data_IF_359777063972
#
_entry.id   IF_359777063972
#
_cell.length_a   1.000
_cell.length_b   1.000
_cell.length_c   1.000
_cell.angle_alpha   90.00
_cell.angle_beta   90.00
_cell.angle_gamma   90.00
#
_symmetry.space_group_name_H-M   'P 1'
#
loop_
_entity.id
_entity.type
_entity.pdbx_description
1 polymer ?
#
# COMPACT_ATOMS: atom_id res chain seq x y z
N UNK A 1 -5.59 16.09 10.03
CA UNK A 1 -5.18 14.97 10.06
C UNK A 1 -3.86 14.52 9.34
N UNK A 2 -3.39 13.09 9.62
CA UNK A 2 -2.38 12.57 8.49
C UNK A 2 -3.44 12.08 7.31
N UNK A 3 -3.04 12.08 6.21
CA UNK A 3 -3.57 12.13 4.70
C UNK A 3 -3.87 10.24 4.94
N UNK A 4 -2.39 9.62 5.63
CA UNK A 4 -2.28 8.46 5.82
C UNK A 4 -2.22 7.72 6.97
N UNK A 5 -1.94 6.48 7.27
CA UNK A 5 -2.51 5.93 8.56
C UNK A 5 -1.16 4.85 8.63
N UNK A 6 0.13 5.84 9.84
CA UNK A 6 1.65 5.13 9.38
C UNK A 6 1.60 3.73 10.33
N UNK A 7 0.31 3.74 11.29
CA UNK A 7 0.36 2.51 12.25
C UNK A 7 1.43 2.34 13.16
N UNK A 8 1.83 3.56 13.46
CA UNK A 8 2.83 3.94 14.31
C UNK A 8 2.72 2.93 15.72
N UNK A 9 1.56 2.61 16.34
CA UNK A 9 1.69 1.58 17.46
C UNK A 9 2.13 0.36 16.74
N UNK A 10 1.72 -0.65 16.00
CA UNK A 10 2.18 -1.71 15.39
C UNK A 10 3.77 -1.90 15.30
N UNK A 11 4.34 -0.05 15.02
CA UNK A 11 5.85 -0.09 14.87
C UNK A 11 6.60 -0.26 16.16
N UNK A 12 5.97 0.38 16.86
CA UNK A 12 6.39 0.23 18.49
C UNK A 12 6.54 -0.98 18.80
N UNK A 13 5.51 -1.87 18.94
CA UNK A 13 5.36 -2.97 19.17
C UNK A 13 6.04 -3.66 18.81
N UNK A 14 6.59 -3.91 17.47
CA UNK A 14 7.48 -4.71 16.69
C UNK A 14 9.07 -4.20 17.52
N UNK A 15 9.51 -3.18 17.40
CA UNK A 15 10.63 -2.90 17.65
C UNK A 15 10.86 -3.26 19.13
N UNK A 16 10.31 -3.00 20.10
CA UNK A 16 10.06 -3.08 21.78
C UNK A 16 10.40 -5.12 21.84
N UNK A 17 9.34 -5.70 20.82
CA UNK A 17 9.05 -7.34 20.85
C UNK A 17 10.37 -7.86 20.25
N UNK A 18 11.13 -7.06 19.29
CA UNK A 18 12.51 -7.26 18.86
C UNK A 18 13.59 -7.22 19.71
N UNK A 19 13.68 -6.18 20.74
CA UNK A 19 14.64 -5.63 21.18
C UNK A 19 15.64 -5.05 20.20
N UNK A 20 15.02 -4.69 19.38
CA UNK A 20 16.00 -3.72 18.27
C UNK A 20 16.35 -1.98 19.02
N UNK A 21 17.72 -1.77 18.50
CA UNK A 21 18.54 -1.16 19.02
C UNK A 21 18.82 0.23 18.13
N UNK A 22 18.78 -0.45 16.85
CA UNK A 22 18.52 0.80 15.62
C UNK A 22 17.84 0.02 14.53
N UNK A 23 16.92 1.02 14.29
CA UNK A 23 16.09 1.22 13.11
C UNK A 23 15.86 1.57 12.27
N UNK A 24 15.82 0.85 10.89
CA UNK A 24 15.85 1.79 9.32
C UNK A 24 14.81 1.90 9.03
N UNK A 25 14.25 3.72 8.74
CA UNK A 25 13.01 3.84 8.10
C UNK A 25 13.16 4.00 6.70
N UNK A 26 12.36 3.59 5.59
CA UNK A 26 12.36 3.48 4.64
C UNK A 26 10.95 3.94 3.51
N UNK A 27 10.81 5.23 2.95
CA UNK A 27 9.57 5.60 2.71
C UNK A 27 9.48 5.92 0.77
N UNK A 28 8.65 5.47 0.03
CA UNK A 28 8.39 5.61 -1.50
C UNK A 28 8.64 7.48 -1.41
N UNK A 29 8.76 8.10 -2.28
CA UNK A 29 9.32 9.56 -2.39
C UNK A 29 8.11 10.05 -1.92
N UNK A 30 6.62 9.87 -1.85
CA UNK A 30 4.95 10.83 -1.10
C UNK A 30 4.78 10.42 -0.21
N UNK A 31 5.74 10.01 0.74
CA UNK A 31 5.40 9.25 2.30
C UNK A 31 6.97 10.16 3.13
N UNK A 32 8.26 10.50 2.42
CA UNK A 32 9.13 11.19 2.80
C UNK A 32 9.16 12.43 3.41
N UNK A 33 7.99 13.40 3.31
CA UNK A 33 8.09 14.07 4.77
C UNK A 33 7.36 13.87 5.90
N UNK A 34 6.67 12.67 5.81
CA UNK A 34 6.93 11.52 7.29
C UNK A 34 7.75 11.62 8.16
N UNK A 35 8.74 10.92 7.66
CA UNK A 35 9.71 10.50 8.41
C UNK A 35 10.47 10.94 9.57
N UNK A 36 10.87 12.33 9.41
CA UNK A 36 11.07 13.11 10.61
C UNK A 36 10.83 12.66 11.62
N UNK A 37 9.26 13.29 11.44
CA UNK A 37 7.97 12.59 12.41
C UNK A 37 8.21 11.37 13.14
N UNK A 38 7.99 10.76 12.40
CA UNK A 38 7.69 8.82 12.67
C UNK A 38 9.33 8.59 13.49
N UNK A 39 10.35 9.20 12.99
CA UNK A 39 11.31 9.12 13.76
C UNK A 39 11.66 9.71 15.04
N UNK A 40 11.34 10.54 14.94
CA UNK A 40 11.11 11.24 16.79
C UNK A 40 10.19 10.36 17.76
N UNK A 41 9.32 9.98 16.59
CA UNK A 41 8.11 9.36 17.31
C UNK A 41 8.54 8.10 18.13
N UNK A 42 9.24 7.24 16.92
CA UNK A 42 10.22 6.01 18.09
C UNK A 42 10.60 6.33 18.93
N UNK A 43 12.11 7.12 18.65
CA UNK A 43 12.84 7.41 19.51
C UNK A 43 11.90 7.88 20.81
N UNK A 44 11.42 8.94 20.90
CA UNK A 44 10.65 9.16 22.29
C UNK A 44 10.30 8.02 23.01
N UNK A 45 9.43 7.49 22.33
CA UNK A 45 8.80 6.06 22.77
C UNK A 45 9.38 3.98 23.09
N UNK A 46 10.61 4.40 22.44
CA UNK A 46 11.46 2.67 22.53
C UNK A 46 13.33 3.43 23.02
N UNK A 47 13.55 2.45 23.16
CA UNK A 47 15.38 2.71 23.47
C UNK A 47 15.95 3.02 21.94
N UNK A 48 15.45 2.72 20.59
CA UNK A 48 15.79 2.84 19.54
C UNK A 48 16.55 4.08 19.05
N UNK A 49 17.62 3.98 18.42
CA UNK A 49 17.90 5.41 17.57
C UNK A 49 17.71 4.61 16.31
N UNK A 50 17.27 5.78 15.41
CA UNK A 50 16.61 5.48 14.16
C UNK A 50 17.33 6.34 12.79
N UNK A 51 17.16 5.69 12.16
CA UNK A 51 17.81 5.76 10.43
C UNK A 51 17.13 6.04 9.23
N UNK A 52 17.01 7.18 8.60
CA UNK A 52 16.50 7.30 8.00
C UNK A 52 17.24 7.21 6.09
N UNK A 53 16.16 6.22 5.43
CA UNK A 53 17.09 5.70 4.28
C UNK A 53 16.78 7.03 3.22
N UNK A 54 17.61 7.54 2.89
CA UNK A 54 17.49 8.73 1.83
C UNK A 54 17.24 8.18 -0.10
N UNK A 55 17.51 7.02 0.07
CA UNK A 55 17.35 6.38 -1.45
C UNK A 55 15.89 6.22 -1.77
N UNK A 56 15.52 6.88 -3.17
CA UNK A 56 14.32 6.68 -3.87
C UNK A 56 13.81 5.26 -3.43
N UNK A 57 12.68 4.69 -3.69
CA UNK A 57 11.83 3.47 -3.20
C UNK A 57 10.96 3.37 -3.79
N UNK A 58 10.73 2.45 -4.63
CA UNK A 58 9.60 2.06 -5.82
C UNK A 58 9.13 0.72 -5.33
N UNK A 59 9.41 0.02 -4.38
CA UNK A 59 8.31 -1.11 -4.05
C UNK A 59 9.19 -1.77 -3.32
N UNK A 60 8.14 -2.74 -2.91
CA UNK A 60 8.98 -3.94 -1.53
C UNK A 60 10.39 -5.15 -1.99
N UNK A 61 10.38 -4.67 -3.77
CA UNK A 61 11.64 -5.29 -4.38
C UNK A 61 13.05 -4.23 -4.22
N UNK A 62 12.51 -2.84 -3.77
CA UNK A 62 13.55 -1.97 -3.37
C UNK A 62 13.76 -1.95 -1.68
N UNK A 63 14.18 -2.59 -1.33
CA UNK A 63 14.31 -2.49 0.17
C UNK A 63 15.57 -2.31 0.44
N UNK A 64 16.20 -1.23 0.81
CA UNK A 64 17.36 -0.82 1.33
C UNK A 64 18.23 -1.61 2.10
N UNK A 65 17.52 -2.61 2.56
CA UNK A 65 18.28 -3.61 3.65
C UNK A 65 19.81 -4.13 3.31
N UNK A 66 20.01 -4.74 1.97
CA UNK A 66 21.73 -4.47 1.85
C UNK A 66 22.26 -3.49 2.06
N UNK A 67 21.95 -2.48 1.65
CA UNK A 67 22.61 -1.11 2.34
C UNK A 67 22.70 -0.81 3.73
N UNK A 68 21.64 -1.12 4.54
CA UNK A 68 21.59 -0.91 5.83
C UNK A 68 21.75 -2.18 6.87
N UNK A 69 22.75 -3.47 6.04
CA UNK A 69 22.83 -4.56 6.85
C UNK A 69 24.13 -4.56 7.40
N UNK A 70 24.00 -4.68 9.11
CA UNK A 70 25.31 -4.48 9.65
C UNK A 70 24.78 -3.23 10.56
N UNK A 71 24.29 -2.55 10.06
CA UNK A 71 24.07 -0.81 10.61
C UNK A 71 22.32 -0.84 11.64
N UNK A 72 21.65 -1.65 10.95
CA UNK A 72 20.59 -1.65 11.56
C UNK A 72 19.62 -3.02 12.00
N UNK A 73 19.40 -2.92 13.15
CA UNK A 73 18.83 -4.39 13.67
C UNK A 73 16.95 -4.60 12.59
N UNK A 74 16.62 -3.60 12.07
CA UNK A 74 15.26 -4.24 12.13
C UNK A 74 15.17 -2.47 11.06
N UNK A 75 14.03 -3.52 10.16
CA UNK A 75 13.70 -2.23 8.87
C UNK A 75 12.35 -1.82 8.78
N UNK A 76 11.35 -0.38 8.83
CA UNK A 76 10.22 -0.26 9.12
C UNK A 76 10.08 -0.05 7.46
N UNK A 77 9.46 -0.59 6.44
CA UNK A 77 9.44 -0.05 5.57
C UNK A 77 8.10 0.12 5.11
N UNK A 78 7.68 1.32 4.40
CA UNK A 78 6.03 1.83 3.95
C UNK A 78 5.82 1.41 3.01
N UNK A 79 4.44 2.00 2.44
CA UNK A 79 3.41 1.86 1.53
C UNK A 79 3.73 1.20 0.40
N UNK A 80 4.27 -0.15 0.83
CA UNK A 80 4.03 -1.58 -0.12
C UNK A 80 3.77 -2.48 0.50
N UNK A 81 3.12 -3.73 0.09
CA UNK A 81 2.94 -4.83 0.09
C UNK A 81 4.10 -6.02 -0.12
N UNK A 82 4.41 -6.62 1.04
CA UNK A 82 6.13 -7.35 0.96
C UNK A 82 5.43 -8.70 -0.15
N UNK A 83 7.05 -8.85 -0.75
CA UNK A 83 6.83 -9.38 -1.48
C UNK A 83 7.87 -10.92 -1.38
N UNK A 84 7.17 -11.73 -1.54
CA UNK A 84 7.86 -13.67 -1.13
C UNK A 84 9.51 -13.28 -1.45
N UNK A 85 10.42 -12.70 -0.65
CA UNK A 85 11.75 -12.38 -0.88
C UNK A 85 12.64 -12.47 0.32
N UNK A 86 13.87 -12.85 0.37
CA UNK A 86 14.68 -13.02 2.08
C UNK A 86 15.20 -11.71 1.74
N UNK A 87 15.08 -11.26 2.60
CA UNK A 87 15.62 -9.50 2.67
C UNK A 87 16.95 -9.55 4.24
N UNK A 88 17.75 -9.29 3.78
CA UNK A 88 18.80 -9.37 4.43
C UNK A 88 18.81 -9.13 6.17
N UNK A 89 18.08 -7.59 6.19
CA UNK A 89 18.20 -7.49 7.35
C UNK A 89 16.34 -7.42 7.87
N UNK A 90 16.20 -8.12 9.32
CA UNK A 90 14.46 -8.19 9.35
C UNK A 90 13.58 -6.91 8.51
N UNK A 91 12.69 -6.76 7.97
CA UNK A 91 11.95 -5.95 7.67
C UNK A 91 10.03 -6.26 7.45
N UNK A 92 9.40 -4.69 8.25
CA UNK A 92 8.56 -5.08 8.85
C UNK A 92 7.89 -4.16 7.65
N UNK A 93 6.89 -4.63 6.96
CA UNK A 93 6.08 -3.63 5.69
C UNK A 93 4.70 -3.12 6.80
N UNK A 94 4.50 -1.69 6.32
CA UNK A 94 3.58 -0.96 7.24
C UNK A 94 2.59 -0.54 5.61
N UNK A 95 1.65 -0.59 5.41
CA UNK A 95 0.81 -0.50 4.18
C UNK A 95 0.37 0.73 4.09
N UNK A 96 0.28 1.96 4.97
CA UNK A 96 0.56 3.40 5.28
C UNK A 96 -1.07 3.87 4.31
N UNK A 97 -2.10 3.10 4.91
CA UNK A 97 -2.75 3.35 4.31
C UNK A 97 -3.88 4.99 4.02
N UNK A 98 -4.41 5.05 2.99
CA UNK A 98 -5.14 6.55 3.31
C UNK A 98 -5.94 6.60 3.44
N UNK A 99 -6.36 7.75 4.14
CA UNK A 99 -7.79 8.15 5.27
C UNK A 99 -8.38 9.05 4.70
N UNK A 100 -8.84 8.71 2.94
CA UNK A 100 -9.54 9.40 1.91
C UNK A 100 -11.06 8.67 2.13
N UNK A 101 -11.86 9.46 2.01
CA UNK A 101 -13.24 10.05 2.08
C UNK A 101 -13.65 10.04 0.20
N UNK A 102 -14.10 7.89 0.29
CA UNK A 102 -14.23 7.94 -1.57
C UNK A 102 -15.64 8.59 -1.96
N UNK A 103 -16.51 8.38 -0.94
CA UNK A 103 -17.96 8.81 -1.26
C UNK A 103 -18.65 9.60 -2.34
N UNK A 104 -18.30 10.71 -2.46
CA UNK A 104 -18.56 11.95 -3.33
C UNK A 104 -17.89 11.35 -4.75
N UNK A 105 -17.13 10.50 -4.49
CA UNK A 105 -16.43 10.05 -5.95
C UNK A 105 -17.18 9.19 -6.74
N UNK A 106 -17.67 8.19 -5.72
CA UNK A 106 -18.25 7.02 -6.09
C UNK A 106 -19.49 7.07 -6.86
N UNK A 107 -20.18 8.84 -5.75
CA UNK A 107 -21.62 9.16 -6.93
C UNK A 107 -20.85 9.47 -8.50
N UNK A 108 -20.29 10.48 -8.40
CA UNK A 108 -19.74 10.66 -10.02
C UNK A 108 -19.51 9.29 -10.60
N UNK A 109 -19.08 8.33 -9.93
CA UNK A 109 -18.61 7.37 -10.84
C UNK A 109 -19.77 6.08 -11.55
N UNK A 110 -21.17 6.34 -10.59
CA UNK A 110 -22.01 5.81 -11.21
C UNK A 110 -22.40 6.56 -12.39
N UNK A 111 -22.35 7.33 -12.65
CA UNK A 111 -22.96 8.14 -13.68
C UNK A 111 -22.28 7.61 -15.00
N UNK A 112 -20.91 7.37 -14.67
CA UNK A 112 -20.12 6.96 -15.86
C UNK A 112 -20.01 5.66 -15.94
N UNK A 113 -20.72 4.96 -15.10
CA UNK A 113 -20.84 3.29 -15.25
C UNK A 113 -22.25 2.94 -15.50
N UNK A 114 -22.97 4.02 -15.78
CA UNK A 114 -24.22 3.62 -16.04
C UNK A 114 -24.51 2.45 -17.35
N UNK A 115 -23.73 2.47 -18.32
CA UNK A 115 -23.94 1.35 -19.52
C UNK A 115 -23.08 -0.11 -19.14
N UNK A 116 -22.59 -0.57 -17.70
CA UNK A 116 -21.63 -1.02 -17.68
C UNK A 116 -22.34 -1.81 -16.89
N UNK A 117 -22.36 -3.65 -16.43
CA UNK A 117 -23.27 -4.06 -15.92
C UNK A 117 -22.06 -4.85 -14.44
N UNK A 118 -20.92 -5.25 -15.07
CA UNK A 118 -19.56 -5.38 -14.35
C UNK A 118 -18.48 -5.09 -14.59
N UNK A 119 -18.65 -4.70 -13.08
CA UNK A 119 -17.05 -4.15 -13.01
C UNK A 119 -16.12 -4.64 -12.31
N UNK A 120 -14.81 -4.80 -12.92
CA UNK A 120 -13.61 -5.03 -12.47
C UNK A 120 -13.16 -4.02 -11.02
N UNK A 121 -12.85 -4.06 -9.93
CA UNK A 121 -12.53 -2.81 -8.90
C UNK A 121 -11.09 -3.61 -8.55
N UNK A 122 -10.10 -2.15 -8.83
CA UNK A 122 -8.86 -2.26 -8.94
C UNK A 122 -8.35 -1.66 -7.92
N UNK A 123 -7.17 -1.98 -7.07
CA UNK A 123 -6.55 -0.65 -6.28
C UNK A 123 -5.29 -1.22 -5.91
N UNK A 124 -4.58 -0.30 -5.08
CA UNK A 124 -2.99 -0.43 -4.42
C UNK A 124 -3.09 -0.71 -3.50
N UNK A 125 -1.74 -0.86 -2.45
CA UNK A 125 -1.45 -1.08 -0.81
C UNK A 125 -2.40 0.10 0.14
N UNK A 126 -2.58 0.98 -0.96
CA UNK A 126 -3.14 2.34 0.15
C UNK A 126 -4.65 2.25 0.24
N UNK A 127 -5.51 1.31 -0.50
CA UNK A 127 -6.94 1.53 -0.38
C UNK A 127 -7.17 0.21 -0.33
N UNK A 128 -6.93 -0.58 0.15
CA UNK A 128 -7.09 -2.07 0.09
C UNK A 128 -8.33 -2.20 0.83
N UNK A 129 -8.19 -1.27 2.05
CA UNK A 129 -8.98 -1.29 2.80
C UNK A 129 -10.54 -0.82 2.81
N UNK A 130 -10.72 0.41 1.78
CA UNK A 130 -11.94 0.74 1.31
C UNK A 130 -12.54 -0.51 0.19
N UNK A 131 -11.87 -1.33 -0.56
CA UNK A 131 -12.40 -2.41 -1.54
C UNK A 131 -13.99 -2.92 -1.43
N UNK A 132 -14.15 -3.54 0.25
CA UNK A 132 -15.37 -4.21 0.93
C UNK A 132 -16.38 -2.58 0.81
N UNK A 133 -16.43 -1.40 1.58
CA UNK A 133 -17.01 -1.04 1.06
C UNK A 133 -17.36 0.02 -0.07
N UNK A 134 -16.43 0.05 -0.80
CA UNK A 134 -16.54 -0.06 -2.25
C UNK A 134 -17.58 -0.85 -2.81
N UNK A 135 -17.28 -1.66 -3.14
CA UNK A 135 -17.75 -3.16 -3.71
C UNK A 135 -19.39 -3.29 -3.03
N UNK A 136 -19.37 -3.20 -1.99
CA UNK A 136 -20.89 -3.25 -1.50
C UNK A 136 -22.07 -1.80 -2.20
N UNK A 137 -21.28 -0.44 -1.61
CA UNK A 137 -21.93 0.42 -2.62
C UNK A 137 -21.98 0.29 -4.15
N UNK A 138 -21.21 -0.36 -4.91
CA UNK A 138 -21.76 -0.46 -5.87
C UNK A 138 -23.00 -1.48 -6.32
N UNK A 139 -22.47 -2.59 -5.65
CA UNK A 139 -23.58 -3.64 -5.61
C UNK A 139 -24.35 -3.59 -5.34
N UNK A 140 -24.88 -2.58 -4.30
CA UNK A 140 -26.41 -1.61 -3.70
C UNK A 140 -26.84 -1.14 -4.98
N UNK A 141 -26.21 -0.75 -5.72
CA UNK A 141 -26.41 0.22 -6.97
C UNK A 141 -26.65 -0.60 -8.29
N UNK A 142 -27.06 -2.07 -8.03
CA UNK A 142 -27.30 -2.80 -9.25
C UNK A 142 -26.12 -3.34 -10.11
N UNK A 143 -24.69 -3.19 -9.84
CA UNK A 143 -23.41 -3.20 -10.46
C UNK A 143 -22.89 -5.13 -10.25
N UNK A 144 -22.77 -5.65 -10.89
CA UNK A 144 -21.56 -7.30 -10.23
C UNK A 144 -20.26 -6.41 -9.50
N UNK A 145 -19.75 -6.95 -8.88
CA UNK A 145 -18.38 -6.40 -8.52
C UNK A 145 -17.66 -7.49 -8.79
N UNK A 146 -16.35 -7.82 -9.46
CA UNK A 146 -15.36 -8.79 -9.35
C UNK A 146 -13.72 -8.26 -9.01
N UNK A 147 -13.33 -9.08 -7.75
CA UNK A 147 -12.23 -8.82 -7.53
C UNK A 147 -11.29 -9.77 -7.72
N UNK A 148 -9.98 -9.92 -8.57
CA UNK A 148 -9.27 -10.40 -9.04
C UNK A 148 -8.38 -10.62 -7.88
N UNK A 149 -7.71 -11.80 -8.00
CA UNK A 149 -6.59 -12.13 -7.07
C UNK A 149 -5.45 -13.00 -7.44
N UNK A 150 -4.41 -13.01 -7.31
CA UNK A 150 -3.15 -13.92 -7.73
C UNK A 150 -2.13 -13.90 -6.67
N UNK A 151 -1.10 -14.88 -6.73
CA UNK A 151 0.17 -15.39 -5.67
C UNK A 151 0.95 -14.78 -5.01
N UNK A 152 0.83 -13.48 -5.48
CA UNK A 152 1.53 -12.37 -4.77
C UNK A 152 1.06 -11.11 -4.79
N UNK A 153 -0.59 -11.14 -4.81
CA UNK A 153 -1.13 -9.76 -5.03
C UNK A 153 -2.24 -9.92 -3.93
N UNK A 154 -3.01 -8.54 -3.08
CA UNK A 154 -3.77 -8.97 -2.30
C UNK A 154 -5.38 -9.22 -3.25
N UNK A 155 -6.50 -9.53 -3.16
CA UNK A 155 -7.59 -9.37 -3.52
C UNK A 155 -7.78 -8.85 -4.29
N UNK A 156 -8.31 -7.70 -5.15
CA UNK A 156 -8.64 -6.53 -5.92
C UNK A 156 -6.78 -5.27 -6.05
N UNK A 157 -5.66 -6.28 -5.40
CA UNK A 157 -4.64 -5.28 -5.55
C UNK A 157 -3.90 -5.94 -6.96
N UNK A 158 -3.58 -4.37 -7.29
CA UNK A 158 -2.74 -4.60 -8.29
C UNK A 158 -0.86 -4.00 -7.78
N UNK A 159 -0.11 -4.24 -8.61
CA UNK A 159 1.23 -3.63 -8.14
C UNK A 159 1.80 -3.15 -9.65
N UNK A 160 2.85 -2.03 -9.62
CA UNK A 160 3.22 -1.22 -10.51
C UNK A 160 4.35 -2.15 -10.93
N UNK A 161 4.75 -3.62 -11.19
CA UNK A 161 5.37 -4.40 -11.90
C UNK A 161 4.51 -5.72 -12.11
N UNK A 162 3.06 -5.89 -11.44
CA UNK A 162 2.36 -7.21 -11.70
C UNK A 162 1.19 -6.99 -11.74
N UNK A 163 0.11 -7.44 -12.55
CA UNK A 163 -1.29 -7.22 -12.99
C UNK A 163 -2.01 -8.21 -13.17
N UNK A 164 -0.96 -9.75 -12.43
CA UNK A 164 -1.81 -10.75 -12.99
C UNK A 164 -2.96 -10.94 -11.95
N UNK A 165 -2.98 -9.97 -11.39
CA UNK A 165 -4.58 -10.41 -10.43
C UNK A 165 -5.69 -9.77 -10.98
N UNK A 166 -5.77 -9.23 -12.15
CA UNK A 166 -6.82 -8.47 -13.56
C UNK A 166 -7.04 -9.63 -14.50
N UNK A 167 -5.78 -10.87 -14.34
CA UNK A 167 -5.88 -11.65 -15.69
C UNK A 167 -7.23 -12.30 -15.72
N UNK A 168 -7.48 -12.56 -17.19
CA UNK A 168 -8.59 -12.72 -17.24
C UNK A 168 -10.29 -12.93 -16.63
N UNK A 169 -9.93 -11.60 -15.65
CA UNK A 169 -11.69 -11.39 -15.02
C UNK A 169 -12.43 -11.14 -16.40
N UNK A 170 -13.26 -11.79 -16.04
CA UNK A 170 -15.09 -11.59 -16.84
C UNK A 170 -15.45 -10.34 -15.87
N UNK A 171 -15.46 -8.91 -16.72
CA UNK A 171 -15.71 -7.55 -16.41
C UNK A 171 -15.53 -6.67 -17.89
N UNK A 172 -16.53 -6.27 -17.09
CA UNK A 172 -16.95 -4.79 -18.80
C UNK A 172 -16.43 -4.18 -19.03
N UNK A 173 -15.81 -3.70 -17.68
CA UNK A 173 -14.80 -2.29 -17.43
C UNK A 173 -14.04 -2.57 -16.31
N UNK A 174 -12.72 -1.60 -16.14
CA UNK A 174 -11.65 -1.22 -14.32
C UNK A 174 -12.23 -0.08 -14.09
N UNK A 175 -12.75 -0.42 -13.12
CA UNK A 175 -12.66 0.89 -11.79
C UNK A 175 -11.26 0.48 -10.94
N UNK A 176 -10.59 1.76 -11.27
CA UNK A 176 -9.31 1.81 -10.68
C UNK A 176 -9.42 2.79 -9.15
N UNK A 177 -9.25 2.52 -7.95
CA UNK A 177 -9.30 3.52 -6.72
C UNK A 177 -7.81 3.74 -6.60
N UNK A 178 -7.85 4.95 -7.03
CA UNK A 178 -5.84 4.96 -6.85
C UNK A 178 -5.45 7.04 -6.79
N UNK A 179 -4.13 7.28 -7.44
CA UNK A 179 -4.00 8.42 -7.29
C UNK A 179 -2.59 8.41 -8.49
N UNK A 180 -2.71 9.11 -9.81
CA UNK A 180 -2.37 9.24 -10.75
C UNK A 180 -2.45 7.90 -11.92
N UNK A 181 -1.41 7.90 -13.22
CA UNK A 181 -2.33 7.56 -14.22
C UNK A 181 -1.16 6.27 -14.36
N UNK A 182 -0.49 5.70 -13.28
CA UNK A 182 1.00 4.75 -13.82
C UNK A 182 0.06 3.46 -13.68
N UNK A 183 -0.36 3.73 -12.91
CA UNK A 183 -1.84 2.00 -12.51
C UNK A 183 -2.91 1.83 -13.60
N UNK A 184 -3.45 2.66 -13.96
CA UNK A 184 -4.63 2.95 -14.98
C UNK A 184 -4.02 2.46 -15.92
N UNK A 185 -2.51 3.29 -16.38
CA UNK A 185 -1.90 3.30 -17.97
C UNK A 185 -1.50 1.39 -17.51
N UNK A 186 -0.90 0.82 -16.87
CA UNK A 186 -0.45 -0.44 -16.71
C UNK A 186 -1.71 -1.72 -16.80
N UNK A 187 -3.25 -1.11 -16.32
CA UNK A 187 -4.06 -2.01 -16.09
C UNK A 187 -4.58 -1.60 -17.81
N UNK A 188 -4.52 -1.29 -17.99
CA UNK A 188 -5.03 -0.79 -19.92
C UNK A 188 -3.76 -1.20 -20.52
N UNK A 189 -2.94 -1.18 -20.56
CA UNK A 189 -1.56 -2.35 -21.36
C UNK A 189 -1.54 -3.73 -20.74
N UNK A 190 -2.47 -4.18 -19.97
CA UNK A 190 -2.22 -5.84 -19.66
C UNK A 190 -3.22 -6.67 -20.20
#
# INVERSE_FOLDING_TARGET
MSMYNMDLDKVIRKINKKGARTVGLQFPEGLKMQAVKIAKAIESQTPATVIISGDPCFGACDVSDYKMKGSVDLIVHYGHTPLPLKYEVPTLFIEAFSNIDVKKDLEKCLEKLEDYSKIALVTTTQHLHLLNEIKDYLEDNGKEVVLGSSKNTKKGQVLGCNFSSIKNLDAEVYLFIGSGNFHPLGIYLF
#
